data_IF_945544630642
#
_entry.id   IF_945544630642
#
_cell.length_a   1.000
_cell.length_b   1.000
_cell.length_c   1.000
_cell.angle_alpha   90.00
_cell.angle_beta   90.00
_cell.angle_gamma   90.00
#
_symmetry.space_group_name_H-M   'P 1'
#
loop_
_entity.id
_entity.type
_entity.pdbx_description
1 polymer ?
#
# COMPACT_ATOMS: atom_id res chain seq x y z
N UNK A 1 -3.56 -55.43 16.03
CA UNK A 1 -4.75 -55.85 16.76
C UNK A 1 -4.61 -55.01 18.32
N UNK A 2 -4.75 -53.92 18.36
CA UNK A 2 -5.54 -53.24 19.77
C UNK A 2 -5.73 -51.98 19.60
N UNK A 3 -7.34 -51.83 19.51
CA UNK A 3 -8.06 -50.63 19.68
C UNK A 3 -7.73 -50.07 21.63
N UNK A 4 -7.16 -49.26 21.63
CA UNK A 4 -7.65 -47.85 22.98
C UNK A 4 -7.68 -46.58 22.56
N UNK A 5 -9.15 -46.42 22.63
CA UNK A 5 -9.67 -45.31 22.67
C UNK A 5 -9.35 -44.39 24.17
N UNK A 6 -8.68 -43.10 24.19
CA UNK A 6 -8.36 -42.51 25.03
C UNK A 6 -9.68 -41.00 24.00
N UNK A 7 -10.32 -40.72 25.34
CA UNK A 7 -11.01 -39.19 25.17
C UNK A 7 -10.27 -38.12 25.27
N UNK A 8 -11.01 -36.45 24.47
CA UNK A 8 -10.49 -35.80 24.38
C UNK A 8 -10.01 -34.61 25.96
N UNK A 9 -8.72 -34.00 26.14
CA UNK A 9 -9.02 -33.23 27.41
C UNK A 9 -9.25 -32.31 26.75
N UNK A 10 -10.37 -31.57 28.39
CA UNK A 10 -11.03 -30.10 28.14
C UNK A 10 -10.40 -29.21 27.58
N UNK A 11 -11.47 -28.40 26.92
CA UNK A 11 -11.31 -26.93 27.19
C UNK A 11 -11.80 -25.92 28.13
N UNK A 12 -10.72 -25.40 28.88
CA UNK A 12 -11.05 -24.97 30.00
C UNK A 12 -11.57 -23.64 29.80
N UNK A 13 -12.81 -23.35 30.33
CA UNK A 13 -13.56 -22.25 29.77
C UNK A 13 -14.19 -20.89 31.02
N UNK A 14 -12.78 -20.81 31.54
CA UNK A 14 -12.79 -19.94 32.39
C UNK A 14 -11.72 -18.36 32.45
N UNK A 15 -11.39 -18.47 31.41
CA UNK A 15 -10.14 -17.12 31.13
C UNK A 15 -11.17 -16.00 29.97
N UNK A 16 -12.58 -15.92 30.39
CA UNK A 16 -12.90 -14.76 29.51
C UNK A 16 -13.59 -13.90 30.34
N UNK A 17 -13.63 -14.14 31.70
CA UNK A 17 -13.87 -13.23 32.72
C UNK A 17 -12.92 -12.25 33.51
N UNK A 18 -12.42 -11.50 32.83
CA UNK A 18 -11.86 -10.43 34.14
C UNK A 18 -11.04 -9.33 33.38
N UNK A 19 -11.59 -8.69 32.23
CA UNK A 19 -11.30 -7.47 31.41
C UNK A 19 -12.37 -6.39 31.53
N UNK A 20 -13.06 -6.07 32.25
CA UNK A 20 -13.75 -5.03 32.64
C UNK A 20 -13.73 -4.87 34.25
N UNK A 21 -12.82 -5.56 34.74
CA UNK A 21 -12.45 -4.77 36.26
C UNK A 21 -11.11 -3.39 36.47
N UNK A 22 -10.45 -3.55 35.64
CA UNK A 22 -9.06 -2.61 35.56
C UNK A 22 -8.88 -1.18 35.11
N UNK A 23 -10.43 -0.78 34.60
CA UNK A 23 -10.11 0.33 33.93
C UNK A 23 -10.69 1.44 35.67
N UNK A 24 -10.84 1.31 36.61
CA UNK A 24 -11.13 2.41 37.86
C UNK A 24 -9.77 3.09 38.41
N UNK A 25 -8.69 1.95 38.47
CA UNK A 25 -7.59 2.57 39.78
C UNK A 25 -6.54 3.88 39.15
N UNK A 26 -6.47 3.65 37.88
CA UNK A 26 -5.24 4.76 37.32
C UNK A 26 -5.72 5.93 37.15
N UNK A 27 -6.47 6.60 37.96
CA UNK A 27 -6.79 8.03 37.86
C UNK A 27 -6.28 8.56 39.81
N UNK A 28 -4.59 8.90 39.11
CA UNK A 28 -3.96 9.99 40.40
C UNK A 28 -1.98 10.14 39.82
N UNK A 29 -2.05 10.88 38.81
CA UNK A 29 -0.72 11.62 39.23
C UNK A 29 0.29 11.34 38.59
N UNK A 30 0.65 11.34 37.37
CA UNK A 30 2.26 11.83 37.11
C UNK A 30 1.87 12.66 36.02
N UNK A 31 2.29 13.99 36.23
CA UNK A 31 3.00 15.43 35.79
C UNK A 31 3.86 15.09 35.03
N UNK A 32 3.99 15.02 33.82
CA UNK A 32 5.28 15.29 33.06
C UNK A 32 5.16 15.39 31.51
N UNK A 33 4.62 16.05 31.04
CA UNK A 33 5.09 16.02 29.04
C UNK A 33 3.52 15.05 28.64
N UNK A 34 2.41 15.66 28.66
CA UNK A 34 1.65 14.98 27.71
C UNK A 34 1.21 16.19 26.58
N UNK A 35 1.88 15.87 25.37
CA UNK A 35 1.30 16.46 23.87
C UNK A 35 -0.21 15.93 24.55
N UNK A 36 -1.18 16.67 24.12
CA UNK A 36 -2.40 16.71 23.66
C UNK A 36 -3.04 16.00 22.55
N UNK A 37 -4.62 15.39 22.66
CA UNK A 37 -5.27 14.70 21.64
C UNK A 37 -5.57 16.24 20.71
N UNK A 38 -5.46 16.96 20.83
CA UNK A 38 -5.48 18.03 19.68
C UNK A 38 -4.31 17.79 18.53
N UNK A 39 -2.85 18.10 19.26
CA UNK A 39 -1.57 17.68 18.28
C UNK A 39 -1.86 16.49 17.53
N UNK A 40 -2.69 15.19 17.84
CA UNK A 40 -3.57 14.32 16.88
C UNK A 40 -4.04 14.31 15.75
N UNK A 41 -5.13 15.36 15.97
CA UNK A 41 -5.29 16.11 14.63
C UNK A 41 -4.67 16.56 13.68
N UNK A 42 -3.81 18.00 14.40
CA UNK A 42 -3.20 18.40 13.31
C UNK A 42 -1.58 17.48 13.04
N UNK A 43 -1.15 17.05 13.48
CA UNK A 43 -0.30 15.83 12.91
C UNK A 43 -0.70 15.11 11.54
N UNK A 44 -1.86 14.81 11.28
CA UNK A 44 -2.40 14.27 10.14
C UNK A 44 -3.69 15.07 9.06
N UNK A 45 -4.18 15.95 9.70
CA UNK A 45 -5.04 17.07 8.96
C UNK A 45 -3.65 17.16 7.43
N UNK A 46 -3.63 16.32 6.65
CA UNK A 46 -3.28 16.24 5.35
C UNK A 46 -3.24 17.35 4.79
N UNK A 47 -2.88 17.72 3.80
CA UNK A 47 -2.38 19.24 3.12
C UNK A 47 -3.29 19.70 2.05
N UNK A 48 -3.54 20.54 2.40
CA UNK A 48 -4.93 21.31 1.69
C UNK A 48 -3.65 21.74 0.36
N UNK A 49 -4.10 21.32 -0.75
CA UNK A 49 -4.09 22.14 -1.74
C UNK A 49 -4.61 23.29 -2.08
N UNK A 50 -3.96 24.32 -2.30
CA UNK A 50 -4.66 25.38 -2.22
C UNK A 50 -5.42 25.86 -3.62
N UNK A 51 -5.45 25.26 -4.27
CA UNK A 51 -6.20 24.99 -5.44
C UNK A 51 -7.05 23.87 -6.03
N UNK A 52 -8.60 23.73 -6.85
CA UNK A 52 -9.20 23.37 -7.38
C UNK A 52 -8.45 22.70 -8.40
N UNK A 53 -8.21 21.65 -8.04
CA UNK A 53 -7.09 20.69 -9.17
C UNK A 53 -8.14 20.16 -10.01
N UNK A 54 -9.11 20.28 -11.40
CA UNK A 54 -9.53 19.55 -11.97
C UNK A 54 -8.95 18.24 -11.77
N UNK A 55 -9.44 17.47 -11.14
CA UNK A 55 -9.24 15.95 -11.77
C UNK A 55 -9.96 14.93 -12.74
N UNK A 56 -9.47 14.30 -13.21
CA UNK A 56 -9.66 13.73 -14.58
C UNK A 56 -10.37 12.44 -13.67
N UNK A 57 -11.89 12.22 -13.75
CA UNK A 57 -12.38 11.10 -13.42
C UNK A 57 -11.54 9.88 -13.36
N UNK A 58 -11.71 8.90 -12.14
CA UNK A 58 -11.69 7.43 -11.68
C UNK A 58 -11.67 6.62 -13.11
N UNK A 59 -10.88 6.34 -13.99
CA UNK A 59 -10.88 5.47 -14.89
C UNK A 59 -11.11 4.23 -14.74
N UNK A 60 -11.05 3.30 -13.17
CA UNK A 60 -11.98 2.32 -12.95
C UNK A 60 -13.28 2.47 -13.44
N UNK A 61 -14.23 1.56 -14.13
CA UNK A 61 -15.57 1.35 -14.00
C UNK A 61 -15.74 1.00 -13.11
N UNK A 62 -16.70 1.49 -12.17
CA UNK A 62 -18.13 1.14 -11.17
C UNK A 62 -18.79 -0.02 -11.89
N UNK A 63 -19.41 -1.15 -11.47
CA UNK A 63 -20.33 -1.99 -12.07
C UNK A 63 -21.19 -2.42 -11.05
N UNK A 64 -22.35 -1.70 -11.25
CA UNK A 64 -23.69 -2.14 -10.54
C UNK A 64 -23.91 -3.76 -10.10
N UNK A 65 -24.21 -4.29 -8.90
CA UNK A 65 -24.08 -5.66 -9.14
C UNK A 65 -25.54 -5.89 -8.25
N UNK A 66 -26.71 -6.57 -9.05
CA UNK A 66 -27.62 -6.97 -8.30
C UNK A 66 -27.91 -8.23 -7.88
N UNK A 67 -27.12 -9.48 -9.02
CA UNK A 67 -27.20 -10.67 -8.64
C UNK A 67 -25.84 -10.76 -8.67
N UNK A 68 -25.52 -12.62 -8.33
CA UNK A 68 -24.02 -12.82 -8.72
C UNK A 68 -23.43 -13.76 -10.08
N UNK A 69 -24.14 -13.10 -10.87
CA UNK A 69 -23.73 -13.26 -12.19
C UNK A 69 -23.69 -12.23 -13.06
N UNK A 70 -23.89 -10.95 -12.25
CA UNK A 70 -23.39 -9.79 -12.84
C UNK A 70 -21.44 -9.34 -12.30
N UNK A 71 -21.15 -10.48 -11.57
CA UNK A 71 -20.00 -10.50 -11.48
C UNK A 71 -18.91 -11.34 -12.49
N UNK A 72 -17.96 -10.84 -13.20
CA UNK A 72 -16.85 -11.90 -13.70
C UNK A 72 -16.94 -13.14 -13.24
N UNK A 73 -17.06 -14.27 -13.71
CA UNK A 73 -16.70 -16.08 -13.53
C UNK A 73 -15.36 -16.25 -12.52
N UNK A 74 -14.48 -14.88 -13.00
CA UNK A 74 -12.96 -15.51 -12.09
C UNK A 74 -13.36 -14.56 -10.79
N UNK A 75 -14.49 -13.77 -10.77
CA UNK A 75 -14.43 -13.41 -9.27
C UNK A 75 -15.28 -13.93 -8.81
N UNK A 76 -16.23 -14.74 -9.45
CA UNK A 76 -17.58 -15.36 -8.55
C UNK A 76 -17.09 -16.65 -7.67
N UNK A 77 -16.13 -17.42 -8.20
CA UNK A 77 -15.11 -18.63 -8.01
C UNK A 77 -14.55 -17.93 -6.31
N UNK A 78 -14.10 -16.45 -6.30
CA UNK A 78 -13.27 -16.20 -5.27
C UNK A 78 -13.75 -16.27 -3.90
N UNK A 79 -14.64 -15.95 -3.79
CA UNK A 79 -15.58 -16.42 -2.34
C UNK A 79 -17.30 -16.46 -2.43
N UNK A 80 -17.32 -17.11 -1.16
CA UNK A 80 -19.07 -17.06 -1.19
C UNK A 80 -19.49 -15.84 -0.66
N UNK A 81 -18.87 -14.70 -0.08
CA UNK A 81 -19.09 -13.76 -0.09
C UNK A 81 -19.45 -12.84 -0.96
N UNK A 82 -19.15 -13.32 -2.32
CA UNK A 82 -18.92 -12.27 -3.52
C UNK A 82 -20.78 -11.82 -3.83
N UNK A 83 -21.56 -12.59 -3.24
CA UNK A 83 -22.70 -12.81 -3.11
C UNK A 83 -23.12 -11.26 -2.68
N UNK A 84 -24.34 -10.58 -3.71
CA UNK A 84 -24.57 -9.18 -3.27
C UNK A 84 -25.31 -8.96 -1.85
N UNK A 85 -26.37 -9.97 -1.91
CA UNK A 85 -27.23 -9.93 -0.82
C UNK A 85 -26.75 -10.22 0.56
N UNK A 86 -25.66 -11.14 0.60
CA UNK A 86 -24.83 -11.36 1.52
C UNK A 86 -23.57 -10.11 2.19
N UNK A 87 -23.27 -9.78 1.17
CA UNK A 87 -22.46 -8.37 1.14
C UNK A 87 -23.91 -7.07 1.91
N UNK A 88 -24.73 -6.98 1.62
CA UNK A 88 -25.89 -5.79 2.22
C UNK A 88 -26.21 -6.50 3.34
N UNK A 89 -26.59 -7.72 3.81
CA UNK A 89 -26.91 -8.03 5.31
C UNK A 89 -25.62 -7.80 6.35
N UNK A 90 -24.16 -8.34 5.55
CA UNK A 90 -23.51 -7.45 6.25
C UNK A 90 -23.20 -6.23 7.55
N UNK A 91 -23.24 -5.37 5.67
CA UNK A 91 -23.62 -3.84 6.20
C UNK A 91 -24.56 -3.80 6.98
N UNK A 92 -25.71 -4.00 6.98
CA UNK A 92 -26.69 -3.63 7.88
C UNK A 92 -26.42 -4.40 8.70
N UNK A 93 -25.82 -4.77 9.53
CA UNK A 93 -25.81 -5.46 10.68
C UNK A 93 -24.15 -4.97 11.52
N UNK A 94 -23.29 -4.57 10.74
CA UNK A 94 -21.79 -4.08 11.05
C UNK A 94 -21.61 -2.83 11.08
N UNK A 95 -22.31 -1.99 10.23
CA UNK A 95 -22.32 -0.39 9.87
C UNK A 95 -23.55 -0.08 11.18
N UNK A 96 -22.92 1.04 12.04
CA UNK A 96 -23.99 1.54 12.95
C UNK A 96 -24.72 2.51 11.62
N UNK A 97 -26.14 2.56 12.47
CA UNK A 97 -27.51 3.13 11.90
C UNK A 97 -28.01 2.48 10.99
N UNK A 98 -27.27 1.38 9.98
CA UNK A 98 -27.82 0.63 8.97
C UNK A 98 -28.48 -0.28 8.92
N UNK A 99 -28.90 -0.74 10.41
CA UNK A 99 -29.75 -1.89 10.75
C UNK A 99 -31.43 -0.89 10.85
N UNK A 100 -31.45 0.08 10.14
CA UNK A 100 -32.78 0.66 10.35
C UNK A 100 -33.50 0.39 9.20
N UNK A 101 -32.30 -0.02 7.67
CA UNK A 101 -32.73 -0.10 6.26
C UNK A 101 -32.99 -1.59 6.07
N UNK A 102 -33.23 -2.03 4.96
CA UNK A 102 -32.99 -3.01 4.63
C UNK A 102 -32.74 -3.49 3.10
N UNK A 103 -32.37 -4.98 2.92
CA UNK A 103 -31.50 -5.07 1.79
C UNK A 103 -31.60 -4.13 0.38
N UNK A 104 -33.38 -4.29 0.27
CA UNK A 104 -33.41 -3.11 -0.54
C UNK A 104 -33.11 -1.35 -0.51
N UNK A 105 -32.73 -1.07 0.49
CA UNK A 105 -32.42 0.63 0.66
C UNK A 105 -30.80 0.48 0.14
N UNK A 106 -29.82 -1.01 0.03
CA UNK A 106 -28.75 -1.17 -0.63
C UNK A 106 -28.39 -0.96 -1.73
N UNK A 107 -27.27 -0.44 -2.16
CA UNK A 107 -26.57 -0.34 -3.34
C UNK A 107 -25.35 -1.14 -3.00
N UNK A 108 -24.60 -1.93 -4.14
CA UNK A 108 -23.54 -2.70 -3.87
C UNK A 108 -22.91 -2.46 -5.28
N UNK A 109 -21.81 -2.03 -5.60
CA UNK A 109 -21.09 -1.84 -6.92
C UNK A 109 -19.47 -2.73 -6.86
N UNK A 110 -18.85 -3.09 -7.54
CA UNK A 110 -17.87 -3.44 -7.41
C UNK A 110 -16.95 -2.61 -8.17
N UNK A 111 -15.25 -2.78 -7.48
CA UNK A 111 -14.49 -1.93 -7.30
C UNK A 111 -13.71 -2.58 -8.27
N UNK A 112 -13.53 -2.86 -9.84
CA UNK A 112 -12.75 -3.36 -10.47
C UNK A 112 -10.92 -2.51 -10.32
N UNK A 113 -10.60 -2.31 -8.84
CA UNK A 113 -9.65 -2.20 -8.41
C UNK A 113 -8.92 -3.13 -7.40
N UNK A 114 -7.59 -2.99 -7.81
CA UNK A 114 -6.71 -4.02 -6.67
C UNK A 114 -6.84 -5.38 -7.88
N UNK A 115 -5.62 -6.03 -6.91
CA UNK A 115 -5.23 -7.68 -7.92
C UNK A 115 -5.68 -8.82 -7.12
N UNK A 116 -5.40 -8.30 -5.42
CA UNK A 116 -5.00 -9.26 -4.07
C UNK A 116 -6.32 -9.30 -3.62
N UNK A 117 -6.92 -8.37 -4.08
CA UNK A 117 -8.16 -8.54 -2.80
C UNK A 117 -9.70 -8.02 -3.53
N UNK A 118 -11.25 -8.13 -3.39
CA UNK A 118 -12.26 -8.06 -4.05
C UNK A 118 -12.74 -7.04 -3.01
N UNK A 119 -13.07 -5.72 -4.13
CA UNK A 119 -13.36 -4.49 -3.63
C UNK A 119 -14.65 -4.10 -3.49
N UNK A 120 -15.50 -3.57 -2.84
CA UNK A 120 -17.21 -2.99 -3.31
C UNK A 120 -17.33 -1.62 -2.38
N UNK A 121 -18.01 -0.82 -3.01
CA UNK A 121 -18.15 0.56 -2.79
C UNK A 121 -19.96 -0.24 -2.27
N UNK A 122 -19.96 -0.08 -1.16
CA UNK A 122 -21.32 -0.45 -0.71
C UNK A 122 -22.04 0.72 -0.19
N UNK A 123 -23.59 0.89 -0.62
CA UNK A 123 -23.92 2.68 -0.26
C UNK A 123 -25.52 2.48 0.79
N UNK A 124 -26.10 3.26 1.09
CA UNK A 124 -27.62 3.53 1.19
C UNK A 124 -28.04 4.26 -0.18
N UNK A 125 -29.28 4.19 -0.63
CA UNK A 125 -29.92 4.90 -1.62
C UNK A 125 -29.83 6.38 -0.99
N UNK A 126 -29.69 7.43 -2.12
CA UNK A 126 -29.57 8.48 -1.32
C UNK A 126 -31.16 9.27 -0.45
N UNK A 127 -31.96 8.71 -1.28
CA UNK A 127 -33.75 9.44 -0.47
C UNK A 127 -33.72 8.44 0.20
N UNK A 128 -33.42 7.67 0.36
CA UNK A 128 -33.29 6.50 2.40
C UNK A 128 -32.72 7.39 2.92
N UNK A 129 -31.11 7.36 2.73
CA UNK A 129 -30.32 8.41 3.35
C UNK A 129 -30.77 9.61 3.82
N UNK A 130 -31.39 10.33 3.29
CA UNK A 130 -32.02 11.42 3.67
C UNK A 130 -33.15 11.42 4.60
N UNK A 131 -33.72 10.60 4.16
CA UNK A 131 -35.26 10.77 5.29
C UNK A 131 -34.75 9.77 6.96
N UNK A 132 -33.73 8.96 6.18
CA UNK A 132 -33.36 8.08 7.64
C UNK A 132 -32.44 8.76 8.54
N UNK A 133 -31.96 10.03 7.71
CA UNK A 133 -30.98 10.77 8.29
C UNK A 133 -29.31 10.09 8.60
N UNK A 134 -29.03 9.45 8.05
CA UNK A 134 -28.25 8.48 7.82
C UNK A 134 -26.60 9.10 7.05
N UNK A 135 -25.74 9.33 8.20
CA UNK A 135 -24.74 10.27 7.90
C UNK A 135 -23.71 9.71 7.15
N UNK A 136 -23.31 8.29 7.57
CA UNK A 136 -22.01 7.71 6.96
C UNK A 136 -23.08 6.86 5.76
N UNK A 137 -23.34 7.39 4.55
CA UNK A 137 -24.36 7.00 3.03
C UNK A 137 -23.09 5.61 2.46
N UNK A 138 -21.96 6.00 2.39
CA UNK A 138 -21.11 5.06 1.76
C UNK A 138 -19.81 4.32 2.71
N UNK A 139 -19.28 3.05 2.31
CA UNK A 139 -18.55 1.77 3.27
C UNK A 139 -18.04 1.27 1.76
N UNK A 140 -16.57 1.24 2.13
CA UNK A 140 -15.84 0.06 1.81
C UNK A 140 -15.70 -1.28 2.09
N UNK A 141 -16.19 -2.22 1.25
CA UNK A 141 -15.75 -3.38 1.54
C UNK A 141 -15.26 -4.39 0.88
N UNK A 142 -14.54 -5.13 1.65
CA UNK A 142 -12.69 -5.67 1.24
C UNK A 142 -13.24 -6.55 1.56
N UNK A 143 -13.17 -8.02 0.74
CA UNK A 143 -13.02 -9.78 0.99
C UNK A 143 -11.49 -9.96 0.85
N UNK A 144 -10.44 -10.21 1.64
CA UNK A 144 -9.62 -10.84 1.55
C UNK A 144 -9.14 -11.46 0.29
N UNK A 145 -8.00 -11.57 -0.68
CA UNK A 145 -8.06 -12.60 -1.41
C UNK A 145 -7.55 -14.13 -1.07
N UNK A 146 -8.23 -15.30 -1.97
CA UNK A 146 -7.02 -16.22 -2.00
C UNK A 146 -5.53 -16.24 -2.07
N UNK A 147 -4.97 -16.76 -1.28
CA UNK A 147 -3.12 -17.03 -1.65
C UNK A 147 -2.53 -15.60 -1.92
N UNK A 148 -2.85 -14.57 -0.94
CA UNK A 148 -1.91 -13.48 -0.72
C UNK A 148 -0.65 -13.90 0.06
N UNK A 149 -0.77 -14.83 0.95
CA UNK A 149 0.32 -15.47 2.05
C UNK A 149 1.61 -15.35 0.84
N UNK A 150 1.44 -15.64 0.30
CA UNK A 150 3.12 -15.66 -1.03
C UNK A 150 3.73 -14.16 -1.34
N UNK A 151 2.80 -13.34 -0.93
CA UNK A 151 2.86 -11.58 -0.84
C UNK A 151 3.12 -11.39 0.15
N UNK A 152 2.39 -10.91 0.91
CA UNK A 152 2.40 -10.70 2.31
C UNK A 152 2.16 -11.39 3.24
N UNK A 153 2.41 -10.62 4.41
CA UNK A 153 2.08 -11.61 5.75
C UNK A 153 0.70 -10.93 6.28
N UNK A 154 -0.54 -11.89 6.03
CA UNK A 154 -1.89 -11.12 6.24
C UNK A 154 -2.72 -11.27 7.38
N UNK A 155 -1.47 -11.41 8.84
CA UNK A 155 -1.31 -11.37 10.01
C UNK A 155 -0.93 -10.31 10.41
N UNK A 156 0.26 -9.59 9.89
CA UNK A 156 0.72 -8.49 10.06
C UNK A 156 0.12 -7.15 9.36
N UNK A 157 -0.38 -7.97 8.27
CA UNK A 157 -1.16 -6.77 7.41
C UNK A 157 -2.04 -5.92 8.30
N UNK A 158 -2.68 -6.87 8.73
CA UNK A 158 -4.30 -6.25 9.37
C UNK A 158 -4.07 -5.32 10.94
N UNK A 159 -2.70 -5.73 11.48
CA UNK A 159 -2.30 -5.42 12.44
C UNK A 159 -1.80 -3.96 12.23
N UNK A 160 -1.16 -3.99 11.37
CA UNK A 160 -0.50 -2.51 10.78
C UNK A 160 -1.64 -2.05 10.29
N UNK A 161 -2.78 -2.21 9.92
CA UNK A 161 -3.43 -1.46 8.99
C UNK A 161 -4.55 -0.88 10.28
N UNK A 162 -4.74 -1.72 11.59
CA UNK A 162 -5.52 -1.05 12.95
C UNK A 162 -4.30 -0.48 13.21
N UNK A 163 -3.15 0.03 13.34
CA UNK A 163 -2.31 1.15 13.80
C UNK A 163 -2.49 1.90 13.00
N UNK A 164 -2.31 1.99 11.95
CA UNK A 164 -3.09 3.12 10.65
C UNK A 164 -3.66 3.96 10.87
N UNK A 165 -4.78 3.08 11.20
CA UNK A 165 -6.02 3.49 10.95
C UNK A 165 -6.54 4.24 12.37
N UNK A 166 -5.94 3.61 13.51
CA UNK A 166 -5.81 4.84 14.98
C UNK A 166 -4.96 5.82 14.51
N UNK A 167 -4.11 6.19 14.04
CA UNK A 167 -3.43 7.40 13.95
C UNK A 167 -3.84 7.93 12.28
N UNK A 168 -4.75 8.08 11.62
CA UNK A 168 -5.94 8.57 11.16
C UNK A 168 -5.10 8.65 9.64
N UNK A 169 -3.87 7.94 9.14
CA UNK A 169 -3.33 7.82 8.23
C UNK A 169 -3.79 7.20 7.15
N UNK A 170 -3.76 5.81 7.69
CA UNK A 170 -5.05 5.04 6.34
C UNK A 170 -6.64 5.31 6.47
N UNK A 171 -7.61 4.77 5.77
CA UNK A 171 -9.22 5.04 5.85
C UNK A 171 -9.65 4.11 7.42
N UNK A 172 -10.36 5.05 8.24
CA UNK A 172 -10.77 4.24 9.37
C UNK A 172 -11.21 2.96 9.21
N UNK A 173 -10.76 1.91 10.14
CA UNK A 173 -10.93 0.69 10.31
C UNK A 173 -12.70 0.77 11.24
N UNK A 174 -14.09 0.46 10.48
CA UNK A 174 -14.91 0.53 10.77
C UNK A 174 -15.86 -1.29 11.79
N UNK A 175 -15.71 -2.19 10.85
CA UNK A 175 -15.83 -3.47 11.55
C UNK A 175 -14.81 -4.13 10.90
N UNK A 176 -14.99 -5.57 11.19
CA UNK A 176 -14.37 -6.78 10.42
C UNK A 176 -15.38 -7.90 10.32
N UNK A 177 -15.70 -8.91 9.43
CA UNK A 177 -16.39 -10.28 9.52
C UNK A 177 -15.55 -11.54 8.71
N UNK A 178 -15.84 -12.10 9.13
CA UNK A 178 -15.48 -13.51 8.33
C UNK A 178 -14.85 -13.54 6.95
N UNK A 179 -13.54 -13.37 6.78
CA UNK A 179 -13.02 -12.99 5.20
C UNK A 179 -13.08 -12.05 4.68
N UNK A 180 -12.77 -10.84 5.61
CA UNK A 180 -12.97 -9.49 5.16
C UNK A 180 -13.32 -8.30 6.20
N UNK A 181 -12.75 -7.07 6.34
CA UNK A 181 -13.09 -6.02 6.71
C UNK A 181 -13.73 -4.96 6.00
N UNK A 182 -14.91 -4.21 6.34
CA UNK A 182 -15.50 -2.74 6.63
C UNK A 182 -14.54 -1.35 7.02
N UNK A 183 -14.38 -0.52 5.75
CA UNK A 183 -13.43 0.22 5.99
C UNK A 183 -14.52 1.95 5.68
N UNK A 184 -13.72 2.94 6.12
CA UNK A 184 -14.57 4.25 5.32
C UNK A 184 -14.48 4.17 3.94
N UNK A 185 -15.59 5.27 3.21
CA UNK A 185 -14.96 5.44 2.24
C UNK A 185 -14.62 7.04 2.15
N UNK A 186 -13.54 7.03 1.46
CA UNK A 186 -13.01 7.98 1.05
C UNK A 186 -13.28 8.79 0.07
N UNK A 187 -14.33 9.56 -0.46
CA UNK A 187 -14.58 10.71 -0.94
C UNK A 187 -13.68 11.36 -1.48
N UNK A 188 -13.63 10.97 -2.78
CA UNK A 188 -12.28 11.52 -4.07
C UNK A 188 -11.91 10.32 -4.97
N UNK A 189 -11.26 10.75 -5.61
CA UNK A 189 -10.20 10.10 -6.67
C UNK A 189 -9.37 9.63 -6.67
N UNK A 190 -8.52 8.72 -6.88
CA UNK A 190 -7.22 8.52 -7.08
C UNK A 190 -6.53 9.36 -7.88
N UNK A 191 -5.08 9.77 -7.44
CA UNK A 191 -4.24 10.37 -8.80
C UNK A 191 -4.02 9.54 -10.23
N UNK A 192 -3.77 10.49 -11.04
CA UNK A 192 -3.62 9.69 -12.70
C UNK A 192 -2.03 9.98 -12.72
N UNK A 193 -1.83 9.62 -13.58
CA UNK A 193 -0.12 9.42 -14.38
C UNK A 193 0.14 10.99 -14.76
N UNK A 194 -0.77 11.53 -15.32
CA UNK A 194 -1.04 12.77 -15.53
C UNK A 194 -0.51 13.82 -15.18
N UNK A 195 -1.27 13.58 -13.51
CA UNK A 195 -1.63 14.64 -12.78
C UNK A 195 -0.01 14.38 -11.32
N UNK A 196 1.03 13.73 -12.20
CA UNK A 196 2.03 13.16 -11.30
C UNK A 196 3.23 13.90 -12.57
N UNK A 197 2.57 14.80 -13.51
CA UNK A 197 3.41 15.95 -14.02
C UNK A 197 3.09 17.60 -13.30
N UNK A 198 2.27 17.46 -12.42
CA UNK A 198 1.81 19.00 -12.36
C UNK A 198 2.55 19.03 -10.55
N UNK A 199 3.19 20.11 -10.67
CA UNK A 199 4.94 20.33 -9.42
C UNK A 199 3.58 20.86 -8.22
N UNK A 200 2.44 20.84 -8.22
CA UNK A 200 1.65 21.42 -7.17
C UNK A 200 1.15 20.08 -6.34
N UNK A 201 0.81 19.42 -7.68
CA UNK A 201 0.60 17.84 -6.84
C UNK A 201 1.52 16.67 -6.66
N UNK A 202 3.04 17.07 -7.01
CA UNK A 202 3.95 17.03 -6.08
C UNK A 202 4.86 17.27 -4.90
N UNK A 203 4.57 18.52 -5.12
CA UNK A 203 4.53 19.24 -3.74
C UNK A 203 3.63 18.17 -2.87
N UNK A 204 2.83 18.38 -3.05
CA UNK A 204 1.74 17.77 -1.91
C UNK A 204 1.76 16.62 -1.39
N UNK A 205 2.41 15.77 -2.98
CA UNK A 205 2.75 14.06 -2.61
C UNK A 205 4.06 14.17 -1.35
N UNK A 206 5.32 15.47 -1.85
CA UNK A 206 6.47 14.99 -0.89
C UNK A 206 6.31 15.72 0.27
N UNK A 207 5.17 16.04 0.34
CA UNK A 207 4.74 16.64 2.50
C UNK A 207 4.06 16.06 2.87
N UNK A 208 3.09 15.12 2.17
CA UNK A 208 2.48 14.07 2.77
C UNK A 208 3.22 12.99 3.26
N UNK A 209 4.13 12.25 2.00
CA UNK A 209 4.95 11.55 2.56
C UNK A 209 6.20 12.03 3.64
N UNK A 210 6.77 13.16 3.75
CA UNK A 210 7.74 13.41 4.43
C UNK A 210 6.99 13.65 5.84
N UNK A 211 5.60 14.02 5.83
CA UNK A 211 5.17 14.00 7.24
C UNK A 211 4.69 12.73 8.38
N UNK A 212 4.59 11.83 7.19
CA UNK A 212 4.05 10.30 7.07
C UNK A 212 5.57 9.33 7.58
N UNK A 213 6.72 9.89 7.02
CA UNK A 213 8.12 8.71 7.44
C UNK A 213 8.63 9.64 9.00
N UNK A 214 7.79 10.45 9.66
CA UNK A 214 8.29 11.12 10.98
C UNK A 214 7.41 10.04 11.65
N UNK A 215 6.41 9.21 11.50
CA UNK A 215 5.71 8.31 12.42
C UNK A 215 6.39 7.33 13.50
N UNK A 216 7.43 7.14 13.14
CA UNK A 216 8.01 6.27 13.83
C UNK A 216 8.85 6.94 15.13
N UNK A 217 9.30 8.00 15.09
CA UNK A 217 10.17 8.58 15.74
C UNK A 217 9.17 9.57 16.63
N UNK A 218 8.12 9.78 15.96
CA UNK A 218 6.66 10.90 16.71
C UNK A 218 5.77 10.06 17.73
N UNK A 219 5.50 8.64 17.61
CA UNK A 219 4.70 8.07 17.66
C UNK A 219 5.43 6.55 18.32
N UNK A 220 4.87 6.05 19.24
CA UNK A 220 4.82 4.57 19.54
C UNK A 220 4.36 3.87 18.42
N UNK A 221 5.07 3.16 17.71
CA UNK A 221 5.10 1.86 17.04
C UNK A 221 5.14 0.90 17.70
N UNK A 222 4.12 -0.31 17.51
CA UNK A 222 4.33 -1.70 18.27
C UNK A 222 5.81 -2.39 18.50
N UNK A 223 6.16 -2.89 19.98
CA UNK A 223 7.50 -2.87 19.81
C UNK A 223 7.88 -4.11 19.07
N UNK A 224 7.29 -4.98 19.20
CA UNK A 224 7.53 -6.79 18.39
C UNK A 224 7.76 -6.52 16.67
N UNK A 225 7.07 -4.99 16.47
CA UNK A 225 7.35 -5.18 15.41
C UNK A 225 8.84 -5.08 14.32
N UNK A 226 8.84 -5.98 13.26
CA UNK A 226 10.57 -6.49 12.84
C UNK A 226 10.89 -5.19 12.26
N UNK A 227 12.04 -4.42 12.46
CA UNK A 227 12.87 -2.94 12.18
C UNK A 227 13.45 -3.26 10.82
N UNK A 228 13.68 -4.60 9.99
CA UNK A 228 14.54 -5.37 9.19
C UNK A 228 13.87 -4.13 7.70
N UNK A 229 14.56 -3.77 7.63
CA UNK A 229 13.88 -2.75 5.73
C UNK A 229 13.40 -4.13 4.79
N UNK A 230 12.47 -3.38 4.36
CA UNK A 230 11.60 -4.64 3.99
C UNK A 230 11.99 -4.69 2.22
N UNK A 231 12.85 -3.83 1.89
CA UNK A 231 13.47 -4.14 0.78
C UNK A 231 14.70 -5.78 0.75
N UNK A 232 14.63 -5.68 1.81
CA UNK A 232 15.51 -7.75 1.97
C UNK A 232 14.49 -8.47 2.25
N UNK A 233 13.33 -8.04 3.02
CA UNK A 233 12.15 -9.43 2.89
C UNK A 233 11.38 -9.51 1.74
N UNK A 234 11.17 -8.90 1.15
CA UNK A 234 10.60 -8.35 0.09
C UNK A 234 11.59 -8.96 -1.03
N UNK A 235 12.41 -8.79 -1.61
CA UNK A 235 13.48 -9.62 -1.93
C UNK A 235 13.42 -11.11 -1.82
N UNK A 236 13.90 -11.34 -0.67
CA UNK A 236 14.24 -12.50 -0.40
C UNK A 236 13.06 -13.60 -0.28
N UNK A 237 11.71 -13.00 -0.20
CA UNK A 237 10.36 -14.20 -0.05
C UNK A 237 10.22 -14.14 -1.53
N UNK A 238 10.07 -13.21 -2.39
CA UNK A 238 9.76 -13.10 -3.85
C UNK A 238 10.51 -13.75 -4.62
N UNK A 239 12.02 -13.79 -4.62
CA UNK A 239 12.92 -14.56 -5.01
C UNK A 239 12.72 -15.89 -5.18
N UNK A 240 12.51 -16.02 -3.57
CA UNK A 240 12.09 -17.58 -2.90
C UNK A 240 11.18 -18.33 -3.74
N UNK A 241 9.59 -17.78 -3.65
CA UNK A 241 8.78 -18.14 -4.69
C UNK A 241 9.02 -18.26 -5.96
N UNK A 242 9.72 -17.36 -6.81
CA UNK A 242 9.98 -17.22 -7.95
C UNK A 242 10.98 -18.77 -8.37
N UNK A 243 11.88 -18.96 -7.42
CA UNK A 243 12.73 -20.06 -8.03
C UNK A 243 11.94 -21.44 -7.86
N UNK A 244 11.12 -21.09 -7.00
CA UNK A 244 9.76 -22.37 -6.90
C UNK A 244 8.78 -23.32 -8.46
N UNK A 245 8.86 -21.93 -9.24
CA UNK A 245 7.58 -22.00 -10.30
C UNK A 245 8.41 -23.05 -11.87
N UNK A 246 8.18 -23.48 -12.19
CA UNK A 246 8.62 -24.55 -13.56
C UNK A 246 7.77 -23.48 -14.70
N UNK A 247 8.82 -23.38 -15.63
CA UNK A 247 8.18 -23.05 -17.01
C UNK A 247 8.62 -21.45 -16.80
N UNK A 248 9.52 -21.08 -16.54
CA UNK A 248 10.09 -19.18 -16.37
C UNK A 248 9.97 -19.20 -17.39
N UNK A 249 10.44 -19.28 -18.77
CA UNK A 249 10.69 -19.45 -20.07
C UNK A 249 9.76 -18.02 -20.45
N UNK A 250 8.57 -18.13 -20.04
CA UNK A 250 7.59 -17.20 -20.62
C UNK A 250 7.81 -15.88 -19.96
N UNK A 251 8.99 -15.99 -19.17
CA UNK A 251 9.19 -14.08 -18.64
C UNK A 251 10.20 -14.00 -19.17
N UNK A 252 11.25 -14.95 -19.19
CA UNK A 252 12.91 -14.49 -19.67
C UNK A 252 13.24 -15.67 -20.25
N UNK A 253 14.40 -15.72 -21.24
CA UNK A 253 15.04 -16.81 -21.42
C UNK A 253 16.18 -17.09 -20.23
N UNK A 254 16.64 -16.05 -18.85
CA UNK A 254 17.33 -16.51 -18.50
C UNK A 254 17.04 -15.87 -16.46
N UNK A 255 15.78 -16.37 -16.42
CA UNK A 255 15.43 -16.12 -14.84
C UNK A 255 16.31 -16.02 -13.63
N UNK A 256 17.34 -17.06 -13.79
CA UNK A 256 18.71 -17.33 -13.02
C UNK A 256 19.73 -16.19 -12.93
N UNK A 257 19.69 -15.87 -14.21
CA UNK A 257 20.56 -14.60 -14.22
C UNK A 257 20.02 -13.44 -13.16
N UNK A 258 18.55 -12.80 -12.83
CA UNK A 258 18.08 -11.93 -12.57
C UNK A 258 17.77 -12.69 -11.04
N UNK A 259 17.94 -14.10 -10.64
CA UNK A 259 17.93 -14.31 -9.02
C UNK A 259 19.01 -13.86 -8.85
N UNK A 260 20.49 -14.19 -9.68
CA UNK A 260 21.59 -13.81 -8.79
C UNK A 260 21.83 -12.45 -8.86
N UNK A 261 21.34 -11.40 -9.45
CA UNK A 261 21.90 -10.33 -9.66
C UNK A 261 20.90 -9.99 -8.76
N UNK A 262 20.11 -10.11 -7.90
CA UNK A 262 19.05 -9.77 -6.68
C UNK A 262 19.96 -10.25 -5.16
N UNK A 263 20.71 -11.23 -5.43
CA UNK A 263 21.92 -11.56 -4.78
C UNK A 263 22.95 -10.75 -4.44
N UNK A 264 23.53 -9.82 -5.71
CA UNK A 264 24.20 -8.94 -5.49
C UNK A 264 23.44 -7.07 -5.08
N UNK A 265 22.53 -7.01 -5.62
CA UNK A 265 21.65 -5.94 -4.93
C UNK A 265 21.96 -6.44 -3.63
N UNK A 266 21.10 -7.30 -2.80
CA UNK A 266 21.26 -7.05 -1.40
C UNK A 266 22.68 -7.01 -0.93
N UNK A 267 23.58 -8.02 -1.08
CA UNK A 267 25.37 -7.61 -0.88
C UNK A 267 25.68 -6.38 -0.81
N UNK A 268 25.35 -5.56 -2.08
CA UNK A 268 25.79 -4.30 -2.42
C UNK A 268 24.88 -3.52 -1.27
N UNK A 269 23.64 -3.52 -1.34
CA UNK A 269 22.87 -2.24 -0.70
C UNK A 269 23.20 -2.56 1.42
N UNK A 270 23.42 -3.28 1.72
CA UNK A 270 23.66 -4.07 2.81
C UNK A 270 25.15 -2.81 3.44
N UNK A 271 25.77 -2.88 2.67
CA UNK A 271 27.64 -1.49 2.36
C UNK A 271 26.71 -0.47 2.03
N UNK A 272 26.28 -0.31 0.76
CA UNK A 272 25.65 1.27 0.79
C UNK A 272 25.30 1.89 1.57
N UNK A 273 23.85 1.09 2.73
CA UNK A 273 23.27 1.88 3.31
C UNK A 273 23.86 2.11 4.97
N UNK A 274 25.04 1.74 4.75
CA UNK A 274 26.11 2.29 5.84
C UNK A 274 26.38 3.29 6.21
N UNK A 275 26.79 3.87 4.52
CA UNK A 275 27.09 5.41 4.16
C UNK A 275 26.24 6.08 4.87
N UNK A 276 26.79 6.64 5.94
CA UNK A 276 25.80 7.92 6.57
C UNK A 276 25.29 9.13 5.57
N UNK A 277 24.26 9.02 5.56
CA UNK A 277 23.08 9.67 4.14
C UNK A 277 21.75 9.71 5.25
N UNK A 278 20.80 10.93 5.21
CA UNK A 278 19.50 11.16 5.11
C UNK A 278 18.33 10.21 4.53
N UNK A 279 19.23 9.61 3.73
CA UNK A 279 18.08 8.97 2.23
C UNK A 279 18.47 7.77 3.20
N UNK A 280 19.15 6.84 3.97
CA UNK A 280 19.51 5.62 4.55
C UNK A 280 18.74 5.30 5.66
N UNK A 281 17.95 6.43 6.57
CA UNK A 281 17.11 6.15 7.31
C UNK A 281 16.19 5.15 7.66
N UNK A 282 16.25 4.37 8.78
CA UNK A 282 14.89 3.38 8.42
C UNK A 282 13.70 3.74 9.15
N UNK A 283 12.71 3.69 8.24
CA UNK A 283 11.61 4.55 8.58
C UNK A 283 10.63 3.61 8.71
N UNK A 284 9.30 3.91 8.82
CA UNK A 284 8.14 2.91 8.57
C UNK A 284 7.74 3.35 6.90
N UNK A 285 7.51 2.66 6.42
CA UNK A 285 7.56 3.37 5.08
C UNK A 285 6.06 2.66 4.27
N UNK A 286 5.62 3.25 3.45
CA UNK A 286 4.28 2.25 2.61
C UNK A 286 4.78 1.24 1.77
N UNK A 287 6.23 1.36 1.39
CA UNK A 287 6.50 0.36 -0.03
C UNK A 287 6.14 0.04 -1.06
N UNK A 288 4.48 1.02 -1.49
CA UNK A 288 3.62 0.46 -3.05
C UNK A 288 3.37 1.93 -3.32
N UNK A 289 3.83 3.01 -2.92
CA UNK A 289 4.22 4.41 -3.72
C UNK A 289 3.48 4.49 -5.41
N UNK A 290 2.26 4.51 -5.43
CA UNK A 290 1.88 4.24 -7.04
C UNK A 290 0.99 5.74 -6.89
N UNK A 291 0.65 6.19 -8.17
CA UNK A 291 -0.65 7.38 -8.27
C UNK A 291 -2.08 6.48 -7.78
N UNK A 292 -2.38 5.17 -7.95
CA UNK A 292 -3.85 4.85 -7.28
C UNK A 292 -3.55 4.37 -6.20
N UNK A 293 -2.76 4.69 -5.59
CA UNK A 293 -2.59 4.18 -3.61
C UNK A 293 -2.82 5.75 -3.00
N UNK A 294 -2.93 6.79 -3.50
CA UNK A 294 -2.86 8.13 -3.89
C UNK A 294 -4.58 8.70 -4.11
N UNK A 295 -5.03 8.51 -2.65
CA UNK A 295 -6.57 9.90 -3.06
C UNK A 295 -6.32 11.14 -2.99
N UNK A 296 -6.90 11.75 -4.14
CA UNK A 296 -7.08 13.30 -3.78
C UNK A 296 -8.54 13.56 -3.32
N UNK A 297 -8.89 13.48 -2.31
CA UNK A 297 -9.81 14.17 -1.58
C UNK A 297 -10.41 15.33 -1.49
N UNK A 298 -11.68 16.10 -1.39
CA UNK A 298 -12.29 16.99 -0.95
C UNK A 298 -10.92 17.96 -0.02
N UNK A 299 -10.43 17.61 0.72
CA UNK A 299 -9.73 18.64 1.49
C UNK A 299 -8.38 18.12 1.26
N UNK A 300 -7.69 17.29 0.75
CA UNK A 300 -6.12 16.88 0.74
C UNK A 300 -5.74 15.31 0.11
N UNK A 301 -4.75 15.43 -0.11
CA UNK A 301 -4.22 13.56 -0.25
C UNK A 301 -3.84 12.84 0.48
N UNK A 302 -4.73 11.71 0.37
CA UNK A 302 -4.54 10.82 1.52
C UNK A 302 -4.05 9.50 0.93
N UNK A 303 -3.09 8.69 1.69
CA UNK A 303 -2.56 7.65 1.32
C UNK A 303 -3.63 6.19 1.34
N UNK A 304 -3.61 5.11 0.48
CA UNK A 304 -4.76 4.08 0.90
C UNK A 304 -3.37 2.97 0.85
N UNK A 305 -3.59 1.38 0.57
CA UNK A 305 -3.46 0.10 0.65
C UNK A 305 -2.48 0.10 1.18
N UNK A 306 -1.93 0.02 2.45
CA UNK A 306 -0.75 0.20 3.65
C UNK A 306 -0.25 -1.33 3.40
N UNK A 307 -1.06 -2.79 2.52
CA UNK A 307 -1.04 -4.02 2.70
C UNK A 307 0.75 -4.34 2.51
N UNK A 308 1.65 -3.91 1.83
CA UNK A 308 3.08 -3.74 2.22
C UNK A 308 3.53 -3.24 3.08
N UNK A 309 3.41 -1.89 3.70
CA UNK A 309 3.74 -0.98 4.16
C UNK A 309 4.57 -1.72 5.75
N UNK A 310 5.60 -1.19 5.98
CA UNK A 310 6.71 -1.74 6.94
C UNK A 310 8.02 -0.75 6.93
N UNK A 311 9.11 -1.31 7.54
CA UNK A 311 10.39 -0.54 8.44
C UNK A 311 11.12 -0.81 7.06
N UNK A 312 11.72 0.23 6.64
CA UNK A 312 12.63 0.40 4.80
C UNK A 312 13.32 1.61 5.28
N UNK A 313 14.40 1.52 4.18
CA UNK A 313 15.17 2.61 3.78
C UNK A 313 14.03 4.38 3.38
N UNK A 314 14.14 5.48 4.19
CA UNK A 314 13.41 6.42 3.32
C UNK A 314 13.27 6.59 1.95
N UNK A 315 14.26 6.24 1.11
CA UNK A 315 14.55 6.48 -0.26
C UNK A 315 13.77 5.50 -1.22
N UNK A 316 13.83 3.93 -0.87
CA UNK A 316 13.08 3.59 -1.33
C UNK A 316 11.47 3.58 -1.48
N UNK A 317 10.81 4.04 -0.66
CA UNK A 317 9.38 4.76 -0.50
C UNK A 317 9.85 5.84 -1.92
N UNK A 318 10.37 6.86 -2.06
CA UNK A 318 10.45 7.69 -2.93
C UNK A 318 10.82 7.47 -4.19
N UNK A 319 11.97 6.18 -4.33
CA UNK A 319 12.13 5.48 -5.76
C UNK A 319 11.14 4.95 -6.04
N UNK A 320 10.27 4.21 -5.57
CA UNK A 320 9.22 3.52 -6.32
C UNK A 320 8.25 4.45 -6.71
N UNK A 321 7.78 5.45 -6.18
CA UNK A 321 7.31 6.82 -6.34
C UNK A 321 7.21 7.47 -7.97
N UNK A 322 9.21 7.72 -8.00
CA UNK A 322 9.74 8.35 -9.05
C UNK A 322 9.66 7.42 -10.29
N UNK A 323 9.43 5.68 -10.14
CA UNK A 323 9.65 5.08 -11.46
C UNK A 323 8.25 5.12 -11.65
N UNK A 324 6.77 5.06 -10.75
CA UNK A 324 6.00 5.03 -10.88
C UNK A 324 4.79 5.78 -11.72
N UNK A 325 6.18 7.43 -12.24
CA UNK A 325 6.14 8.41 -13.30
C UNK A 325 6.07 8.14 -14.00
N UNK A 326 6.82 6.97 -14.80
CA UNK A 326 6.83 6.32 -16.18
C UNK A 326 5.97 4.95 -16.57
N UNK A 327 4.92 5.19 -15.52
CA UNK A 327 3.72 3.76 -15.33
C UNK A 327 2.59 4.19 -15.24
N UNK A 328 2.07 3.94 -16.32
CA UNK A 328 0.14 3.95 -16.91
C UNK A 328 -0.62 2.86 -16.66
N UNK A 329 -1.46 2.71 -15.75
CA UNK A 329 -1.93 1.38 -15.23
C UNK A 329 -3.72 1.40 -15.89
N UNK A 330 -3.78 2.85 -16.72
CA UNK A 330 -5.17 3.35 -16.64
C UNK A 330 -5.50 2.57 -18.33
N UNK A 331 -4.62 2.33 -18.93
CA UNK A 331 -4.51 1.64 -20.29
C UNK A 331 -5.34 1.09 -20.52
N UNK A 332 -6.42 0.72 -21.27
CA UNK A 332 -7.55 0.15 -21.09
C UNK A 332 -7.39 -1.10 -22.56
N UNK A 333 -6.21 -1.52 -23.29
CA UNK A 333 -5.94 -2.50 -23.52
C UNK A 333 -4.92 -3.33 -23.74
N UNK A 334 -4.97 -4.52 -24.31
CA UNK A 334 -3.58 -5.13 -23.90
C UNK A 334 -2.54 -4.36 -24.52
N UNK A 335 -1.41 -4.14 -23.23
CA UNK A 335 -0.98 -5.48 -21.99
C UNK A 335 -1.71 -5.00 -20.50
N UNK A 336 -2.70 -3.66 -20.93
CA UNK A 336 -3.53 -2.99 -19.92
C UNK A 336 -1.97 -2.57 -19.12
N UNK A 337 -1.16 -1.91 -19.45
CA UNK A 337 -0.11 -1.29 -18.98
C UNK A 337 0.64 -0.50 -19.97
N UNK A 338 1.17 1.09 -19.49
CA UNK A 338 2.03 1.64 -20.32
C UNK A 338 3.47 2.23 -20.08
N UNK A 339 4.57 1.72 -19.97
CA UNK A 339 6.07 2.77 -19.88
C UNK A 339 6.35 3.22 -20.64
N UNK A 340 6.04 4.88 -20.11
CA UNK A 340 6.93 5.91 -20.86
C UNK A 340 8.28 6.76 -19.94
N UNK A 341 9.08 5.75 -20.49
CA UNK A 341 10.86 6.25 -19.83
C UNK A 341 10.86 7.91 -19.84
N UNK A 342 10.57 8.73 -21.20
CA UNK A 342 10.01 9.32 -21.43
C UNK A 342 9.22 10.67 -20.02
N UNK A 343 8.56 9.83 -19.79
CA UNK A 343 8.12 10.53 -18.36
C UNK A 343 8.44 10.67 -17.17
N UNK A 344 9.80 9.90 -16.95
CA UNK A 344 10.42 9.90 -15.45
C UNK A 344 10.53 11.03 -15.16
N UNK A 345 10.07 11.41 -13.65
CA UNK A 345 10.43 12.92 -13.04
C UNK A 345 11.67 13.58 -13.23
N UNK A 346 11.36 14.66 -14.15
CA UNK A 346 13.15 15.52 -14.53
C UNK A 346 13.05 15.25 -12.90
N UNK A 347 14.61 16.34 -13.73
CA UNK A 347 15.92 16.55 -12.32
C UNK A 347 15.34 17.75 -11.54
N UNK A 348 14.69 18.77 -12.01
CA UNK A 348 13.99 19.78 -11.40
C UNK A 348 13.12 19.45 -10.59
N UNK A 349 11.92 18.76 -10.93
CA UNK A 349 11.43 18.11 -10.01
C UNK A 349 11.69 17.20 -8.86
N UNK A 350 12.74 16.92 -9.55
CA UNK A 350 13.08 15.87 -8.07
C UNK A 350 13.78 16.79 -6.84
N UNK A 351 14.39 17.75 -7.85
CA UNK A 351 14.83 18.13 -6.53
C UNK A 351 13.88 18.85 -6.04
N UNK A 352 12.85 19.70 -6.73
CA UNK A 352 11.59 19.91 -6.02
C UNK A 352 10.88 19.19 -5.08
N UNK A 353 10.46 17.70 -5.14
CA UNK A 353 10.31 16.98 -4.41
C UNK A 353 10.85 16.80 -3.54
N UNK A 354 12.88 16.32 -3.06
CA UNK A 354 13.14 16.29 -1.75
C UNK A 354 13.38 17.33 -0.96
N UNK A 355 13.61 18.41 -1.68
CA UNK A 355 13.49 20.03 -0.94
C UNK A 355 12.05 19.36 -0.14
N UNK A 356 10.92 19.61 -0.36
CA UNK A 356 9.96 19.74 0.06
C UNK A 356 9.79 19.03 1.18
N UNK A 357 10.29 17.36 0.75
CA UNK A 357 9.90 16.38 1.79
C UNK A 357 10.56 16.63 2.75
N UNK A 358 11.93 16.84 2.33
CA UNK A 358 13.03 17.39 3.72
C UNK A 358 12.42 18.64 4.63
N UNK A 359 12.05 19.38 3.85
CA UNK A 359 11.01 20.48 4.69
C UNK A 359 9.70 20.41 6.02
N UNK A 360 9.63 18.80 5.36
CA UNK A 360 8.20 18.00 6.59
C UNK A 360 9.21 16.85 7.36
N UNK A 361 10.08 15.96 6.83
CA UNK A 361 10.25 14.50 7.31
C UNK A 361 11.68 15.49 8.72
N UNK A 362 12.57 16.40 8.33
CA UNK A 362 13.39 17.26 9.46
C UNK A 362 12.80 17.94 9.99
N UNK A 363 12.91 18.29 11.33
CA UNK A 363 12.89 19.24 12.13
C UNK A 363 13.44 20.84 12.09
N UNK A 364 14.86 20.78 11.90
CA UNK A 364 15.06 21.65 11.15
C UNK A 364 15.51 22.09 9.59
N UNK A 365 15.39 22.87 9.47
CA UNK A 365 15.80 23.05 7.61
C UNK A 365 16.40 23.44 7.22
N UNK A 366 17.75 23.56 8.03
CA UNK A 366 18.69 24.21 7.15
C UNK A 366 19.42 22.63 5.87
N UNK A 367 19.21 21.48 6.47
CA UNK A 367 19.79 20.23 5.41
C UNK A 367 18.76 20.48 4.58
N UNK A 368 17.73 20.78 4.44
CA UNK A 368 16.80 21.06 3.25
C UNK A 368 17.02 22.00 2.08
N UNK A 369 17.98 22.74 2.10
CA UNK A 369 18.88 23.44 1.05
C UNK A 369 20.29 23.36 0.97
N UNK A 370 20.45 22.31 1.10
CA UNK A 370 21.92 22.10 0.82
C UNK A 370 22.31 21.04 -0.39
N UNK A 371 22.67 21.69 -1.33
CA UNK A 371 22.83 20.84 -2.67
C UNK A 371 23.44 19.54 -2.75
N UNK A 372 24.70 19.49 -2.00
CA UNK A 372 25.56 18.55 -1.89
C UNK A 372 24.24 16.94 -0.99
N UNK A 373 23.50 17.77 -0.01
CA UNK A 373 22.49 16.74 0.56
C UNK A 373 21.54 16.10 -0.30
N UNK A 374 21.11 17.10 -1.33
CA UNK A 374 19.83 16.71 -1.86
C UNK A 374 20.59 15.70 -2.94
N UNK A 375 21.93 15.94 -3.76
CA UNK A 375 22.54 15.45 -4.44
C UNK A 375 22.81 13.97 -4.18
N UNK A 376 23.36 13.94 -2.95
CA UNK A 376 23.31 12.27 -2.33
C UNK A 376 21.96 12.01 -2.09
N UNK A 377 21.02 12.39 -1.69
CA UNK A 377 20.08 11.38 -1.84
C UNK A 377 19.13 11.49 -2.54
N UNK A 378 19.27 12.03 -3.77
CA UNK A 378 18.92 11.57 -5.13
C UNK A 378 19.58 10.57 -5.75
N UNK A 379 21.32 10.36 -5.48
CA UNK A 379 21.80 9.13 -5.67
C UNK A 379 21.22 7.83 -5.08
N UNK A 380 21.16 7.65 -3.97
CA UNK A 380 20.68 6.99 -2.77
C UNK A 380 18.96 6.43 -3.34
N UNK A 381 18.26 7.17 -3.98
CA UNK A 381 16.99 6.93 -4.47
C UNK A 381 16.81 5.75 -5.71
N UNK A 382 17.84 6.72 -7.02
CA UNK A 382 18.44 5.95 -8.10
C UNK A 382 19.13 4.49 -7.35
N UNK A 383 19.52 4.38 -6.66
CA UNK A 383 20.15 3.47 -5.90
C UNK A 383 19.09 1.92 -5.86
N UNK A 384 18.19 2.71 -4.63
CA UNK A 384 17.51 1.73 -4.23
C UNK A 384 16.37 1.36 -5.56
N UNK A 385 15.87 2.40 -6.37
CA UNK A 385 15.61 1.86 -7.73
C UNK A 385 15.92 0.58 -8.26
N UNK A 386 16.86 0.12 -8.59
CA UNK A 386 17.91 -0.68 -9.05
C UNK A 386 17.02 -1.83 -8.60
N UNK A 387 17.19 -2.53 -6.59
CA UNK A 387 15.98 -3.26 -6.50
C UNK A 387 15.03 -3.26 -6.44
N UNK A 388 14.28 -2.32 -6.48
CA UNK A 388 12.76 -2.13 -6.95
C UNK A 388 12.28 -3.10 -8.35
N UNK A 389 12.98 -2.31 -9.71
CA UNK A 389 12.97 -3.24 -10.45
C UNK A 389 12.67 -5.07 -10.24
N UNK A 390 13.29 -5.33 -9.48
CA UNK A 390 13.79 -6.77 -9.78
C UNK A 390 12.49 -7.27 -8.53
N UNK A 391 12.39 -6.48 -7.43
CA UNK A 391 11.35 -6.57 -6.21
C UNK A 391 9.89 -6.59 -7.10
N UNK A 392 9.72 -6.07 -7.73
CA UNK A 392 8.29 -6.30 -8.67
C UNK A 392 8.35 -6.49 -9.95
N UNK A 393 9.50 -7.21 -10.94
CA UNK A 393 9.41 -8.28 -11.57
C UNK A 393 8.91 -9.32 -10.92
N UNK A 394 9.62 -9.61 -9.61
CA UNK A 394 9.33 -11.20 -8.72
C UNK A 394 7.99 -11.20 -8.56
N UNK A 395 7.32 -10.13 -8.13
CA UNK A 395 6.05 -10.05 -7.73
C UNK A 395 5.07 -10.07 -8.85
N UNK A 396 5.57 -9.77 -9.84
CA UNK A 396 4.12 -9.63 -11.28
C UNK A 396 4.95 -11.27 -11.43
N UNK A 397 5.63 -11.84 -11.46
CA UNK A 397 5.64 -13.19 -11.93
C UNK A 397 4.68 -14.23 -11.04
N UNK A 398 5.33 -13.96 -10.03
CA UNK A 398 4.10 -14.48 -8.60
C UNK A 398 2.62 -14.72 -9.17
N UNK A 399 2.18 -12.96 -9.23
CA UNK A 399 0.92 -13.00 -9.58
C UNK A 399 0.18 -13.61 -10.93
N UNK A 400 0.98 -13.38 -12.14
CA UNK A 400 1.06 -14.21 -13.53
C UNK A 400 0.52 -15.68 -13.23
N UNK A 401 1.60 -16.44 -12.48
CA UNK A 401 1.19 -17.74 -12.00
C UNK A 401 0.01 -17.51 -10.85
N UNK A 402 -0.33 -17.29 -10.70
CA UNK A 402 -1.81 -17.05 -9.31
C UNK A 402 -3.10 -16.67 -10.54
N UNK A 403 -3.17 -15.65 -11.36
CA UNK A 403 -3.85 -15.05 -11.92
C UNK A 403 -4.27 -15.36 -13.09
N UNK A 404 -5.16 -16.53 -13.79
CA UNK A 404 -5.37 -16.71 -15.12
C UNK A 404 -6.40 -15.76 -15.65
N UNK A 405 -7.36 -15.08 -15.03
CA UNK A 405 -8.90 -14.34 -15.48
C UNK A 405 -9.21 -12.86 -14.78
N UNK A 406 -8.08 -12.13 -13.82
CA UNK A 406 -8.98 -11.68 -13.47
C UNK A 406 -8.99 -9.59 -14.11
N UNK A 407 -8.43 -9.65 -15.29
CA UNK A 407 -8.43 -8.18 -15.58
C UNK A 407 -7.66 -8.20 -16.78
N UNK A 408 -7.34 -9.44 -17.77
CA UNK A 408 -6.47 -9.45 -18.80
C UNK A 408 -4.61 -9.04 -18.99
N UNK A 409 -4.49 -8.66 -17.78
CA UNK A 409 -2.96 -7.50 -17.43
C UNK A 409 -2.35 -8.63 -17.57
N UNK A 410 -0.99 -8.07 -18.53
CA UNK A 410 -0.37 -9.15 -18.73
C UNK A 410 1.06 -8.92 -17.55
N UNK A 411 1.15 -10.01 -15.97
CA UNK A 411 2.32 -9.57 -15.36
C UNK A 411 3.09 -10.27 -16.06
N UNK A 412 3.55 -11.38 -17.29
CA UNK A 412 5.27 -11.89 -17.49
C UNK A 412 5.34 -10.57 -18.54
N UNK A 413 4.50 -9.83 -19.30
CA UNK A 413 5.41 -8.77 -19.90
C UNK A 413 5.73 -7.77 -19.13
N UNK A 414 4.90 -7.47 -18.14
CA UNK A 414 5.12 -6.21 -16.78
C UNK A 414 6.26 -6.18 -16.41
N UNK A 415 6.36 -8.17 -16.00
CA UNK A 415 8.15 -8.46 -15.14
C UNK A 415 8.88 -8.20 -15.78
N UNK A 416 8.57 -8.74 -17.27
CA UNK A 416 9.99 -8.49 -18.31
C UNK A 416 10.35 -7.21 -18.66
N UNK A 417 9.41 -6.26 -18.75
CA UNK A 417 10.04 -4.95 -18.82
C UNK A 417 10.45 -4.34 -17.52
N UNK A 418 9.81 -4.85 -16.37
CA UNK A 418 10.56 -4.48 -15.22
C UNK A 418 12.04 -4.91 -15.26
N UNK A 419 12.31 -5.84 -15.60
CA UNK A 419 13.74 -6.42 -15.23
C UNK A 419 14.42 -5.96 -16.64
N UNK A 420 13.55 -5.52 -17.10
CA UNK A 420 14.43 -4.40 -18.54
C UNK A 420 15.12 -3.22 -17.99
N UNK A 421 14.47 -2.83 -17.05
CA UNK A 421 14.49 -1.01 -16.34
C UNK A 421 15.86 -1.38 -15.27
N UNK A 422 15.55 -2.54 -14.56
CA UNK A 422 16.86 -3.51 -13.75
C UNK A 422 17.95 -2.94 -14.97
N UNK A 423 17.68 -3.81 -15.76
CA UNK A 423 19.39 -3.67 -16.38
C UNK A 423 19.96 -2.58 -17.19
N UNK A 424 19.01 -1.38 -17.51
CA UNK A 424 18.89 -0.42 -17.90
C UNK A 424 19.46 0.54 -16.73
N UNK A 425 19.07 0.89 -15.61
CA UNK A 425 19.25 1.56 -14.02
C UNK A 425 20.47 1.17 -14.10
N UNK A 426 21.26 -0.32 -13.72
CA UNK A 426 22.43 -1.13 -13.76
C UNK A 426 23.44 -0.06 -14.70
N UNK A 427 23.60 -0.52 -16.05
CA UNK A 427 24.06 0.35 -16.59
C UNK A 427 24.20 1.73 -16.46
N UNK A 428 23.15 2.35 -15.94
CA UNK A 428 23.38 3.77 -15.61
C UNK A 428 24.04 3.91 -14.38
N UNK A 429 24.08 3.32 -13.43
CA UNK A 429 24.69 3.52 -12.16
C UNK A 429 26.11 2.91 -12.07
N UNK A 430 26.64 2.26 -12.72
CA UNK A 430 27.99 1.55 -13.33
C UNK A 430 28.28 2.79 -14.48
N UNK A 431 27.93 3.43 -15.29
CA UNK A 431 28.57 4.24 -15.63
C UNK A 431 28.89 5.50 -15.34
N UNK A 432 28.18 5.92 -14.20
CA UNK A 432 28.63 7.03 -12.88
C UNK A 432 29.35 6.57 -12.20
N UNK A 433 29.75 5.12 -12.20
CA UNK A 433 30.89 4.56 -10.91
C UNK A 433 29.74 4.79 -9.41
N UNK A 434 28.91 4.54 -9.34
CA UNK A 434 28.05 4.84 -8.02
C UNK A 434 27.95 3.63 -7.26
N UNK A 435 27.78 2.16 -7.76
CA UNK A 435 27.62 1.41 -7.86
C UNK A 435 29.22 0.28 -7.90
N UNK A 436 29.93 1.04 -6.85
CA UNK A 436 31.28 0.57 -7.09
C UNK A 436 31.33 -1.42 -6.64
N UNK A 437 31.67 -2.29 -7.04
CA UNK A 437 32.39 -3.24 -6.67
C UNK A 437 31.26 -4.30 -6.67
N UNK A 438 29.48 -3.92 -7.43
CA UNK A 438 28.83 -4.27 -7.17
C UNK A 438 28.34 -6.17 -7.73
N UNK A 439 30.03 -6.28 -8.86
CA UNK A 439 29.35 -7.25 -9.06
C UNK A 439 30.70 -8.17 -8.82
N UNK A 440 31.24 -8.14 -7.67
CA UNK A 440 32.53 -8.53 -6.80
C UNK A 440 31.70 -9.13 -5.80
#
# INVERSE_FOLDING_TARGET
MESQICDPIGLDKNKFRNVEEENEENSKIVENGQMTFNDDLEMFTTIQLNQEIDIRKNPFPLHMINQKNDIPLCAQEFSKLTDPLYIKKICLEKVHDWSRCNEDDVCVNQILSGLTNQLFEVSIKEDTAIEYRITRRHVLFRIYGKDVDALYNPLSEFEVYKTMSKYKIAPLLLNTFDGGRIEEWLYGDPLSIDDLKNKSILVGIANVLGKFHTLSRKRHLPEHWDKTPCVFKMMDRWRLAVSNYKNLDKVTLDINKYIQESHKFLKFIKIYTQIENIANDVVFCHNDLQENNIMNTNKCLRLIDFEYSGYNFLSADIANFFIETTIDYSYNAYPFFIINKKNYISYESRILFVTTYLSKYLDDSTAASDQDIIDQFLEAIEVQALGLHLIWAFWSIIRGYQTKSYNEFDFFLYAKERLKMYDEQKQYLMSKNIIKDYDD
#
